data_IF_288569916069
#
_entry.id   IF_288569916069
#
_cell.length_a   1.000
_cell.length_b   1.000
_cell.length_c   1.000
_cell.angle_alpha   90.00
_cell.angle_beta   90.00
_cell.angle_gamma   90.00
#
_symmetry.space_group_name_H-M   'P 1'
#
loop_
_entity.id
_entity.type
_entity.pdbx_description
1 polymer ?
#
# COMPACT_ATOMS: atom_id res chain seq x y z
N UNK A 1 51.77 -9.94 5.58
CA UNK A 1 51.00 -9.67 7.20
C UNK A 1 49.97 -9.40 7.09
N UNK A 2 48.94 -10.55 6.67
CA UNK A 2 47.43 -10.26 6.40
C UNK A 2 46.48 -11.46 6.53
N UNK A 3 46.84 -12.47 6.74
CA UNK A 3 46.09 -13.80 6.71
C UNK A 3 45.25 -14.08 8.03
N UNK A 4 45.40 -13.28 9.12
CA UNK A 4 45.19 -13.61 10.51
C UNK A 4 43.47 -13.74 10.75
N UNK A 5 42.82 -12.10 10.13
CA UNK A 5 41.77 -11.37 10.98
C UNK A 5 40.92 -11.73 9.96
N UNK A 6 40.42 -12.66 8.85
CA UNK A 6 39.40 -13.52 8.34
C UNK A 6 38.95 -14.60 8.49
N UNK A 7 40.09 -15.29 9.38
CA UNK A 7 39.33 -17.04 10.05
C UNK A 7 38.66 -16.54 11.53
N UNK A 8 38.74 -15.19 12.04
CA UNK A 8 38.19 -14.97 13.08
C UNK A 8 36.24 -14.23 13.13
N UNK A 9 36.35 -13.86 12.12
CA UNK A 9 34.91 -13.72 12.00
C UNK A 9 33.92 -14.52 11.57
N UNK A 10 34.69 -15.83 10.43
CA UNK A 10 33.57 -16.72 9.95
C UNK A 10 33.13 -17.52 11.90
N UNK A 11 34.38 -17.90 12.56
CA UNK A 11 34.15 -18.91 13.32
C UNK A 11 32.41 -18.10 14.65
N UNK A 12 32.41 -16.70 14.32
CA UNK A 12 31.59 -15.91 15.21
C UNK A 12 29.90 -16.02 14.72
N UNK A 13 29.69 -16.15 13.49
CA UNK A 13 28.78 -16.14 12.72
C UNK A 13 28.31 -18.06 12.30
N UNK A 14 29.35 -18.68 12.72
CA UNK A 14 28.71 -19.97 12.75
C UNK A 14 28.00 -20.60 14.36
N UNK A 15 29.28 -19.57 15.26
CA UNK A 15 28.35 -20.11 16.34
C UNK A 15 26.95 -19.36 17.15
N UNK A 16 26.83 -17.96 16.56
CA UNK A 16 25.36 -17.03 16.61
C UNK A 16 24.56 -18.60 15.31
N UNK A 17 24.32 -18.60 14.43
CA UNK A 17 23.42 -19.47 13.73
C UNK A 17 23.26 -20.92 14.86
N UNK A 18 24.00 -21.30 15.39
CA UNK A 18 23.65 -22.82 16.07
C UNK A 18 22.81 -22.08 17.58
N UNK A 19 23.47 -21.19 18.03
CA UNK A 19 22.60 -20.58 19.18
C UNK A 19 20.79 -20.06 19.05
N UNK A 20 20.57 -19.78 17.67
CA UNK A 20 19.75 -19.80 17.14
C UNK A 20 18.90 -21.19 17.05
N UNK A 21 19.50 -21.88 16.77
CA UNK A 21 18.19 -22.96 15.96
C UNK A 21 18.47 -23.91 17.44
N UNK A 22 19.43 -23.69 18.35
CA UNK A 22 18.78 -24.65 19.51
C UNK A 22 17.86 -23.70 20.54
N UNK A 23 17.75 -22.24 20.58
CA UNK A 23 16.70 -21.58 20.45
C UNK A 23 15.61 -21.94 20.52
N UNK A 24 15.17 -22.04 18.99
CA UNK A 24 13.88 -22.83 18.39
C UNK A 24 13.26 -24.35 18.75
N UNK A 25 14.16 -25.34 18.70
CA UNK A 25 14.04 -26.28 19.30
C UNK A 25 13.31 -26.47 20.87
N UNK A 26 14.07 -25.62 21.97
CA UNK A 26 13.53 -26.15 23.12
C UNK A 26 12.30 -25.20 23.49
N UNK A 27 12.33 -24.19 22.94
CA UNK A 27 10.73 -23.31 22.24
C UNK A 27 9.81 -24.06 21.84
N UNK A 28 9.69 -24.76 20.74
CA UNK A 28 9.13 -25.67 20.41
C UNK A 28 8.60 -26.79 20.98
N UNK A 29 9.75 -27.46 21.79
CA UNK A 29 9.30 -28.86 23.15
C UNK A 29 8.95 -28.31 23.83
N UNK A 30 8.66 -27.04 24.20
CA UNK A 30 8.52 -26.50 25.80
C UNK A 30 7.12 -26.31 25.29
N UNK A 31 6.51 -25.42 24.37
CA UNK A 31 5.12 -25.47 23.65
C UNK A 31 4.10 -26.80 23.19
N UNK A 32 5.36 -27.74 22.87
CA UNK A 32 4.77 -28.97 22.97
C UNK A 32 4.09 -30.09 23.97
N UNK A 33 5.03 -29.66 24.79
CA UNK A 33 4.36 -30.58 26.65
C UNK A 33 3.66 -29.98 27.34
N UNK A 34 2.84 -28.74 26.97
CA UNK A 34 2.00 -27.56 27.67
C UNK A 34 0.58 -27.96 27.45
N UNK A 35 -0.01 -29.08 26.61
CA UNK A 35 -1.24 -29.12 25.98
C UNK A 35 -1.80 -30.65 26.26
N UNK A 36 -1.39 -31.42 27.05
CA UNK A 36 -1.80 -32.33 27.12
C UNK A 36 -2.30 -33.07 28.75
N UNK A 37 -3.00 -32.46 29.22
CA UNK A 37 -3.75 -32.61 30.80
C UNK A 37 -5.11 -33.31 30.03
N UNK A 38 -5.12 -34.43 29.86
CA UNK A 38 -6.75 -35.04 29.87
C UNK A 38 -7.64 -35.00 30.52
N UNK A 39 -9.10 -33.56 30.03
CA UNK A 39 -9.61 -33.72 30.69
C UNK A 39 -10.99 -34.07 29.35
N UNK A 40 -11.99 -35.40 29.89
CA UNK A 40 -12.95 -35.48 29.42
C UNK A 40 -14.40 -34.90 29.09
N UNK A 41 -14.05 -33.50 28.01
CA UNK A 41 -15.21 -32.65 27.49
C UNK A 41 -14.57 -33.10 25.66
N UNK A 42 -14.97 -33.98 25.76
CA UNK A 42 -14.96 -34.34 24.23
C UNK A 42 -15.97 -34.28 23.35
N UNK A 43 -16.15 -32.60 23.03
CA UNK A 43 -16.90 -32.16 21.71
C UNK A 43 -16.85 -30.66 21.61
N UNK A 44 -16.85 -29.92 22.71
CA UNK A 44 -17.09 -28.71 22.68
C UNK A 44 -15.86 -27.49 22.38
N UNK A 45 -14.80 -28.21 22.90
CA UNK A 45 -13.38 -27.30 22.95
C UNK A 45 -13.06 -27.17 21.14
N UNK A 46 -13.22 -27.88 20.49
CA UNK A 46 -12.86 -28.16 19.17
C UNK A 46 -14.34 -27.34 18.24
N UNK A 47 -15.08 -27.23 18.71
CA UNK A 47 -16.34 -26.73 18.18
C UNK A 47 -15.80 -25.17 17.94
N UNK A 48 -15.94 -24.90 19.56
CA UNK A 48 -15.15 -23.43 19.62
C UNK A 48 -14.00 -22.72 19.31
N UNK A 49 -13.01 -23.93 18.61
CA UNK A 49 -11.70 -23.27 18.33
C UNK A 49 -11.60 -22.68 17.01
N UNK A 50 -12.66 -23.98 15.90
CA UNK A 50 -13.13 -23.71 14.50
C UNK A 50 -13.98 -22.26 14.80
N UNK A 51 -15.30 -22.08 15.40
CA UNK A 51 -15.90 -21.23 15.49
C UNK A 51 -14.97 -19.91 15.65
N UNK A 52 -14.16 -19.67 16.52
CA UNK A 52 -13.12 -18.40 17.14
C UNK A 52 -12.54 -18.60 15.60
N UNK A 53 -11.66 -19.59 14.71
CA UNK A 53 -10.92 -19.20 13.79
C UNK A 53 -11.47 -18.80 12.75
N UNK A 54 -12.93 -19.22 12.37
CA UNK A 54 -13.79 -18.62 11.54
C UNK A 54 -13.94 -17.04 11.58
N UNK A 55 -14.31 -16.88 12.76
CA UNK A 55 -14.36 -15.39 12.99
C UNK A 55 -13.23 -14.49 13.00
N UNK A 56 -11.80 -14.91 13.13
CA UNK A 56 -10.75 -14.35 12.85
C UNK A 56 -10.97 -14.29 11.42
N UNK A 57 -10.89 -15.17 11.03
CA UNK A 57 -10.35 -15.03 9.10
C UNK A 57 -11.72 -14.10 8.55
N UNK A 58 -13.05 -14.33 9.16
CA UNK A 58 -13.77 -13.14 8.65
C UNK A 58 -13.47 -11.83 8.92
N UNK A 59 -12.93 -11.34 10.35
CA UNK A 59 -12.41 -9.87 10.46
C UNK A 59 -10.75 -9.82 9.44
N UNK A 60 -10.11 -10.76 9.97
CA UNK A 60 -9.26 -10.43 8.74
C UNK A 60 -9.43 -10.06 7.08
N UNK A 61 -10.55 -10.95 7.05
CA UNK A 61 -11.14 -10.64 5.52
C UNK A 61 -11.29 -9.78 5.20
N UNK A 62 -12.18 -8.98 5.91
CA UNK A 62 -12.62 -7.59 6.14
C UNK A 62 -12.22 -6.49 5.83
N UNK A 63 -10.63 -6.48 6.93
CA UNK A 63 -9.74 -5.48 7.38
C UNK A 63 -8.88 -5.78 5.94
N UNK A 64 -8.96 -6.68 5.13
CA UNK A 64 -7.76 -6.40 3.78
C UNK A 64 -8.75 -5.75 2.97
N UNK A 65 -10.14 -5.94 2.48
CA UNK A 65 -10.88 -5.55 2.07
C UNK A 65 -11.01 -3.53 1.95
N UNK A 66 -10.95 -3.53 3.08
CA UNK A 66 -11.19 -1.90 3.43
C UNK A 66 -9.55 -1.19 3.39
N UNK A 67 -8.44 -2.26 3.42
CA UNK A 67 -7.16 -1.71 3.05
C UNK A 67 -6.80 -1.48 1.99
N UNK A 68 -7.21 -2.56 0.89
CA UNK A 68 -7.48 -2.20 -0.60
C UNK A 68 -7.88 -1.22 -1.22
N UNK A 69 -9.37 -0.89 -0.52
CA UNK A 69 -10.01 0.33 -0.82
C UNK A 69 -9.33 1.45 -0.95
N UNK A 70 -8.57 1.81 0.28
CA UNK A 70 -7.67 2.76 0.96
C UNK A 70 -6.50 2.88 -0.08
N UNK A 71 -5.63 1.89 -0.10
CA UNK A 71 -4.46 1.78 -1.10
C UNK A 71 -5.08 2.39 -2.66
N UNK A 72 -6.11 1.84 -3.18
CA UNK A 72 -6.51 2.09 -4.59
C UNK A 72 -6.98 3.62 -4.73
N UNK A 73 -7.84 3.63 -3.85
CA UNK A 73 -8.08 5.71 -3.53
C UNK A 73 -6.82 6.11 -3.47
N UNK A 74 -5.87 5.96 -2.62
CA UNK A 74 -4.44 7.01 -2.83
C UNK A 74 -3.70 6.48 -4.04
N UNK A 75 -3.75 5.32 -4.74
CA UNK A 75 -3.02 5.48 -6.05
C UNK A 75 -3.65 5.82 -7.39
N UNK A 76 -5.06 6.17 -7.40
CA UNK A 76 -5.93 6.85 -7.86
C UNK A 76 -5.55 8.70 -8.32
N UNK A 77 -5.56 8.69 -7.47
CA UNK A 77 -5.03 10.34 -6.76
C UNK A 77 -4.09 10.52 -6.92
N UNK A 78 -2.55 9.98 -7.12
CA UNK A 78 -1.24 9.98 -7.05
C UNK A 78 -1.13 10.27 -8.69
N UNK A 79 -2.03 9.36 -9.24
CA UNK A 79 -1.82 9.19 -10.96
C UNK A 79 -2.28 10.30 -11.16
N UNK A 80 -3.54 11.05 -11.00
CA UNK A 80 -4.01 12.17 -11.16
C UNK A 80 -3.54 13.48 -11.13
N UNK A 81 -2.43 13.32 -9.86
CA UNK A 81 -1.47 14.14 -9.64
C UNK A 81 -0.06 14.61 -10.59
N UNK A 82 -0.20 12.81 -10.94
CA UNK A 82 1.60 12.88 -11.71
C UNK A 82 0.89 13.28 -13.03
N UNK A 83 -0.52 12.98 -13.73
CA UNK A 83 -0.83 12.85 -15.15
C UNK A 83 -0.99 14.87 -15.23
N UNK A 84 -1.76 15.51 -14.14
CA UNK A 84 -2.03 16.87 -13.83
C UNK A 84 -0.53 17.53 -14.54
N UNK A 85 0.69 16.99 -13.20
CA UNK A 85 2.26 17.35 -13.95
C UNK A 85 2.48 17.93 -14.72
N UNK A 86 2.36 16.50 -15.17
CA UNK A 86 2.90 16.42 -16.53
C UNK A 86 2.37 17.47 -17.72
N UNK A 87 1.09 17.09 -17.73
CA UNK A 87 0.62 18.34 -18.78
C UNK A 87 0.99 20.03 -18.27
N UNK A 88 0.72 20.25 -17.35
CA UNK A 88 0.70 21.52 -16.70
C UNK A 88 2.47 22.25 -17.23
N UNK A 89 3.62 21.16 -17.22
CA UNK A 89 4.83 20.94 -17.59
C UNK A 89 4.81 21.97 -19.33
N UNK A 90 3.88 21.13 -20.34
CA UNK A 90 3.98 21.69 -21.74
C UNK A 90 2.70 22.41 -21.78
N UNK A 91 1.72 22.86 -20.77
CA UNK A 91 0.48 23.65 -21.27
C UNK A 91 0.84 25.35 -21.94
N UNK A 92 1.29 25.61 -22.14
CA UNK A 92 1.90 27.03 -22.66
C UNK A 92 2.37 26.90 -23.49
N UNK A 93 3.63 25.77 -24.18
CA UNK A 93 4.07 25.74 -25.43
C UNK A 93 3.71 24.71 -26.14
N UNK A 94 2.76 23.41 -25.51
CA UNK A 94 2.21 22.57 -26.69
C UNK A 94 0.68 21.77 -25.91
N UNK A 95 -0.21 22.63 -25.73
CA UNK A 95 -1.73 22.33 -25.54
C UNK A 95 -2.28 20.62 -25.74
N UNK A 96 -1.78 20.44 -26.87
CA UNK A 96 -2.46 19.31 -27.75
C UNK A 96 -1.43 18.02 -26.66
N UNK A 97 -0.15 17.93 -26.69
CA UNK A 97 0.98 17.48 -26.72
C UNK A 97 0.77 16.92 -25.08
N UNK A 98 0.20 18.66 -24.14
CA UNK A 98 0.05 18.02 -22.61
C UNK A 98 -0.66 17.27 -22.27
N UNK A 99 -2.21 17.29 -23.13
CA UNK A 99 -2.85 16.50 -22.20
C UNK A 99 -2.82 14.69 -23.22
N UNK A 100 -2.05 14.27 -24.08
CA UNK A 100 -1.61 13.46 -24.32
C UNK A 100 -0.37 12.92 -23.79
N UNK A 101 0.53 13.67 -23.37
CA UNK A 101 1.31 13.24 -22.17
C UNK A 101 0.49 13.51 -20.85
N UNK A 102 -0.51 13.48 -20.47
CA UNK A 102 -1.41 13.11 -19.07
C UNK A 102 -1.62 11.84 -19.41
N UNK A 103 -2.31 11.46 -20.60
CA UNK A 103 -3.03 10.38 -21.20
C UNK A 103 -1.77 9.09 -20.62
N UNK A 104 -0.07 9.44 -21.20
CA UNK A 104 0.58 8.47 -21.31
C UNK A 104 0.74 8.19 -19.62
N UNK A 105 1.16 9.35 -18.75
CA UNK A 105 1.66 8.75 -17.81
C UNK A 105 0.11 8.06 -16.68
N UNK A 106 -1.16 8.56 -16.83
CA UNK A 106 -2.00 8.19 -16.64
C UNK A 106 -2.43 6.32 -16.83
N UNK A 107 -1.90 6.06 -17.97
CA UNK A 107 -1.71 4.78 -18.54
C UNK A 107 -0.24 3.90 -18.07
N UNK A 108 0.53 4.72 -17.96
CA UNK A 108 1.79 3.75 -17.14
C UNK A 108 1.47 3.67 -15.48
N UNK A 109 0.32 4.41 -15.07
CA UNK A 109 -0.26 4.31 -13.63
C UNK A 109 -0.97 3.47 -13.68
N UNK A 110 -1.75 2.53 -14.83
CA UNK A 110 -2.72 1.85 -14.68
C UNK A 110 -3.95 2.15 -14.49
N UNK A 111 -4.22 3.97 -14.55
CA UNK A 111 -5.36 4.65 -14.61
C UNK A 111 -5.53 5.02 -15.91
N UNK A 112 -6.99 4.85 -16.08
CA UNK A 112 -7.80 5.38 -17.36
C UNK A 112 -7.75 7.37 -17.08
N UNK A 113 -7.28 7.58 -18.11
CA UNK A 113 -7.21 9.36 -18.07
C UNK A 113 -9.28 9.46 -18.35
N UNK A 114 -10.08 10.39 -17.57
CA UNK A 114 -10.93 10.69 -17.98
C UNK A 114 -11.63 12.01 -18.60
N UNK A 115 -10.63 12.75 -18.19
CA UNK A 115 -10.37 14.16 -18.85
C UNK A 115 -9.14 15.20 -18.31
N UNK A 116 -8.89 15.87 -19.28
CA UNK A 116 -8.03 17.27 -19.08
C UNK A 116 -8.26 18.27 -19.50
N UNK A 117 -8.33 18.95 -19.23
CA UNK A 117 -8.41 20.48 -19.40
C UNK A 117 -7.53 21.09 -18.72
N UNK A 118 -6.90 22.46 -19.82
CA UNK A 118 -6.02 22.70 -19.77
C UNK A 118 -6.58 24.74 -19.71
N UNK A 119 -6.27 25.34 -18.74
CA UNK A 119 -7.03 27.03 -18.84
C UNK A 119 -5.61 27.63 -18.51
N UNK A 120 -4.86 28.32 -19.12
CA UNK A 120 -3.50 28.48 -19.25
C UNK A 120 -2.33 27.99 -19.04
N UNK A 121 -1.60 28.37 -17.83
CA UNK A 121 -0.84 27.23 -17.47
C UNK A 121 -1.36 26.36 -16.54
N UNK A 122 -2.89 26.08 -16.20
CA UNK A 122 -3.04 25.28 -15.33
C UNK A 122 -4.03 23.74 -16.23
N UNK A 123 -3.47 22.87 -16.02
CA UNK A 123 -3.88 21.84 -16.16
C UNK A 123 -5.20 20.98 -14.72
N UNK A 124 -6.18 20.74 -15.33
CA UNK A 124 -7.24 20.20 -14.56
C UNK A 124 -7.48 18.77 -15.26
N UNK A 125 -7.09 17.28 -14.12
CA UNK A 125 -6.86 16.39 -14.68
C UNK A 125 -7.94 15.07 -13.89
N UNK A 126 -8.88 14.32 -14.28
CA UNK A 126 -9.68 13.37 -14.07
C UNK A 126 -9.06 11.93 -14.44
N UNK A 127 -9.13 10.93 -13.41
CA UNK A 127 -8.35 9.48 -13.86
C UNK A 127 -9.52 8.67 -13.05
N UNK A 128 -9.71 7.60 -13.48
CA UNK A 128 -10.70 6.24 -12.88
C UNK A 128 -9.65 5.75 -12.82
N UNK A 129 -10.08 4.31 -11.64
CA UNK A 129 -9.48 3.51 -11.78
C UNK A 129 -10.52 2.26 -11.35
N UNK A 130 -10.70 1.10 -11.80
CA UNK A 130 -11.82 0.27 -11.98
C UNK A 130 -11.14 -0.96 -11.01
N UNK A 131 -11.58 -1.80 -9.78
CA UNK A 131 -11.18 -2.73 -9.11
C UNK A 131 -12.31 -3.53 -9.01
N UNK A 132 -11.67 -4.82 -8.44
CA UNK A 132 -12.97 -5.93 -8.19
C UNK A 132 -12.78 -6.28 -7.23
N UNK A 133 -13.97 -6.21 -6.20
CA UNK A 133 -13.71 -6.72 -4.76
C UNK A 133 -14.65 -8.02 -4.64
N UNK A 134 -13.74 -9.24 -3.59
CA UNK A 134 -14.75 -10.44 -3.72
C UNK A 134 -15.93 -9.74 -3.09
N UNK A 135 -17.07 -10.21 -3.13
CA UNK A 135 -17.89 -10.46 -2.27
C UNK A 135 -19.12 -9.11 -2.57
N UNK A 136 -18.15 -7.75 -2.78
CA UNK A 136 -18.78 -6.60 -3.10
C UNK A 136 -19.19 -5.83 -5.06
N UNK A 137 -18.45 -7.33 -5.52
CA UNK A 137 -18.39 -6.58 -7.09
C UNK A 137 -17.44 -5.64 -7.49
N UNK A 138 -17.55 -4.81 -8.68
CA UNK A 138 -16.53 -4.28 -9.65
C UNK A 138 -16.94 -2.84 -8.98
N UNK A 139 -16.33 -1.81 -8.95
CA UNK A 139 -16.42 -0.58 -8.51
C UNK A 139 -15.36 0.28 -9.10
N UNK A 140 -15.64 1.48 -9.29
CA UNK A 140 -15.43 2.64 -10.21
C UNK A 140 -14.63 3.44 -9.25
N UNK A 141 -13.07 3.91 -9.25
CA UNK A 141 -12.69 5.15 -8.54
C UNK A 141 -12.17 6.15 -9.08
N UNK A 142 -12.48 7.80 -8.75
CA UNK A 142 -11.86 8.64 -9.51
C UNK A 142 -11.34 9.36 -8.96
N UNK A 143 -9.97 9.50 -9.45
CA UNK A 143 -9.20 10.86 -9.03
C UNK A 143 -9.13 12.31 -9.41
N UNK A 144 -8.85 13.15 -8.47
CA UNK A 144 -9.13 14.57 -9.52
C UNK A 144 -7.53 15.14 -9.28
N UNK A 145 -7.01 15.63 -9.85
CA UNK A 145 -5.96 16.57 -9.74
C UNK A 145 -5.80 18.16 -10.39
N UNK A 146 -5.46 18.39 -9.53
CA UNK A 146 -5.04 20.65 -10.78
C UNK A 146 -3.41 20.87 -10.00
N UNK A 147 -3.13 21.14 -11.37
CA UNK A 147 -1.10 21.59 -11.35
C UNK A 147 -1.00 22.90 -11.90
N UNK A 148 -0.51 23.64 -11.59
CA UNK A 148 0.06 25.16 -12.15
C UNK A 148 0.75 25.57 -11.31
N UNK A 149 2.01 26.68 -11.82
CA UNK A 149 2.08 28.15 -10.88
C UNK A 149 1.62 28.15 -9.63
N UNK A 150 2.52 28.23 -8.59
CA UNK A 150 1.78 28.58 -7.14
C UNK A 150 1.34 30.12 -6.95
N UNK A 151 1.69 30.68 -8.04
CA UNK A 151 1.41 31.50 -7.87
C UNK A 151 -0.74 31.79 -7.97
N UNK A 152 -1.14 30.98 -9.00
CA UNK A 152 -2.40 30.92 -9.09
C UNK A 152 -2.99 29.57 -8.08
N UNK A 153 -2.61 29.13 -7.03
CA UNK A 153 -3.21 28.69 -6.10
C UNK A 153 -3.89 30.03 -4.88
N UNK A 154 -4.97 28.75 -5.30
CA UNK A 154 -6.66 29.44 -4.04
C UNK A 154 -5.92 29.98 -2.77
N UNK A 155 -5.95 30.90 -2.53
CA UNK A 155 -5.38 31.68 -1.07
C UNK A 155 -6.09 30.89 -0.01
N UNK A 156 -7.88 30.15 -0.52
CA UNK A 156 -8.39 29.50 0.04
C UNK A 156 -7.66 28.15 0.74
N UNK A 157 -6.95 27.90 -0.07
CA UNK A 157 -6.12 26.20 0.04
C UNK A 157 -4.90 26.47 0.56
N UNK A 158 -4.34 27.76 1.31
CA UNK A 158 -3.34 27.67 2.08
C UNK A 158 -3.17 27.11 3.40
N UNK A 159 -2.41 25.80 3.56
CA UNK A 159 -2.65 25.29 5.39
C UNK A 159 -2.49 26.74 6.12
N UNK A 160 -3.77 26.74 7.07
CA UNK A 160 -3.10 27.62 8.20
C UNK A 160 -2.44 27.17 8.76
N UNK A 161 -1.25 28.22 8.60
CA UNK A 161 0.11 27.96 9.03
C UNK A 161 -0.74 28.34 10.85
N UNK A 162 -0.65 27.15 11.65
CA UNK A 162 -1.04 27.26 12.96
C UNK A 162 0.36 27.74 14.04
N UNK A 163 0.08 29.53 14.00
CA UNK A 163 0.80 30.32 15.09
C UNK A 163 1.01 29.30 16.14
N UNK A 164 2.65 29.40 16.68
CA UNK A 164 2.16 29.07 18.16
C UNK A 164 1.79 29.48 19.11
#
# INVERSE_FOLDING_TARGET
MGSVSARRTSSRLRDRRHRIMTYWHTWAKKHRESTFTKQADRGSATLWGVALMGLLMTVATAFAAVGSVRVARHHVHDAADLSALAAARLAIVDPQAACDRAKIVATKNAVQLLQCTLTGEIADVRTSLTITLPAIGTRTLTGRARAGPSEYADPAERPRTEAP
#
